data_IF_092942368301
#
_entry.id   IF_092942368301
#
_cell.length_a   1.000
_cell.length_b   1.000
_cell.length_c   1.000
_cell.angle_alpha   90.00
_cell.angle_beta   90.00
_cell.angle_gamma   90.00
#
_symmetry.space_group_name_H-M   'P 1'
#
loop_
_entity.id
_entity.type
_entity.pdbx_description
1 polymer ?
#
# COMPACT_ATOMS: atom_id res chain seq x y z
N UNK A 1 -20.31 10.58 8.96
CA UNK A 1 -20.06 9.53 10.02
C UNK A 1 -20.66 9.67 11.13
N UNK A 2 -21.27 10.36 11.70
CA UNK A 2 -22.14 10.17 13.19
C UNK A 2 -22.99 9.25 12.78
N UNK A 3 -23.62 8.72 11.88
CA UNK A 3 -24.59 7.77 11.73
C UNK A 3 -24.16 6.23 11.60
N UNK A 4 -22.94 6.58 11.17
CA UNK A 4 -21.20 5.19 11.49
C UNK A 4 -21.38 4.57 13.04
N UNK A 5 -21.59 5.79 13.86
CA UNK A 5 -20.72 5.79 14.94
C UNK A 5 -22.29 5.35 16.47
N UNK A 6 -23.19 6.28 15.43
CA UNK A 6 -24.67 6.02 16.57
C UNK A 6 -24.67 5.05 17.63
N UNK A 7 -24.30 4.16 17.03
CA UNK A 7 -24.71 2.52 17.27
C UNK A 7 -23.85 2.08 18.35
N UNK A 8 -22.43 2.79 18.80
CA UNK A 8 -21.24 2.45 19.18
C UNK A 8 -21.71 2.49 20.57
N UNK A 9 -21.86 1.77 22.02
CA UNK A 9 -22.03 2.21 23.58
C UNK A 9 -21.57 2.58 24.21
N UNK A 10 -19.70 2.76 24.21
CA UNK A 10 -18.55 2.78 24.54
C UNK A 10 -17.49 3.72 23.77
N UNK A 11 -17.31 4.57 24.25
CA UNK A 11 -16.08 5.48 24.35
C UNK A 11 -14.81 4.86 22.82
N UNK A 12 -14.61 3.62 23.81
CA UNK A 12 -14.10 2.73 22.81
C UNK A 12 -14.08 2.41 21.61
N UNK A 13 -15.44 1.70 21.47
CA UNK A 13 -16.17 1.47 20.37
C UNK A 13 -16.87 2.57 19.04
N UNK A 14 -16.53 3.74 19.60
CA UNK A 14 -16.57 5.02 18.65
C UNK A 14 -15.45 5.20 18.16
N UNK A 15 -14.11 5.36 19.02
CA UNK A 15 -12.86 5.89 18.58
C UNK A 15 -12.19 4.17 17.69
N UNK A 16 -12.43 3.20 17.87
CA UNK A 16 -11.58 1.85 17.12
C UNK A 16 -12.97 2.05 15.63
N UNK A 17 -14.36 3.05 15.43
CA UNK A 17 -14.85 2.67 14.06
C UNK A 17 -14.17 4.08 13.49
N UNK A 18 -14.18 5.17 14.47
CA UNK A 18 -13.50 6.48 13.65
C UNK A 18 -12.20 5.76 12.86
N UNK A 19 -11.32 5.30 13.64
CA UNK A 19 -10.13 4.73 13.01
C UNK A 19 -10.13 4.12 12.31
N UNK A 20 -11.39 3.04 12.24
CA UNK A 20 -11.24 1.84 11.00
C UNK A 20 -11.77 2.96 9.95
N UNK A 21 -12.60 4.13 10.09
CA UNK A 21 -13.22 5.04 8.86
C UNK A 21 -11.67 5.58 8.24
N UNK A 22 -11.13 6.21 8.72
CA UNK A 22 -10.60 7.13 8.64
C UNK A 22 -9.31 6.33 8.13
N UNK A 23 -8.47 5.46 8.94
CA UNK A 23 -7.37 4.81 7.98
C UNK A 23 -7.69 3.44 6.99
N UNK A 24 -9.29 3.17 7.23
CA UNK A 24 -9.50 1.28 6.76
C UNK A 24 -9.78 0.49 7.99
N UNK A 25 -10.59 -0.79 7.77
CA UNK A 25 -10.41 -1.69 8.23
C UNK A 25 -8.87 -2.54 8.07
N UNK A 26 -8.84 -3.45 9.24
CA UNK A 26 -7.45 -3.75 8.97
C UNK A 26 -7.69 -5.08 7.25
N UNK A 27 -8.74 -5.71 7.11
CA UNK A 27 -9.03 -5.98 6.11
C UNK A 27 -8.91 -5.09 4.67
N UNK A 28 -8.77 -3.96 4.98
CA UNK A 28 -8.68 -2.83 4.18
C UNK A 28 -7.50 -2.63 3.53
N UNK A 29 -6.62 -3.01 4.80
CA UNK A 29 -4.81 -2.18 5.01
C UNK A 29 -4.22 -3.98 4.33
N UNK A 30 -4.91 -5.10 4.64
CA UNK A 30 -4.66 -6.20 3.94
C UNK A 30 -4.91 -6.48 2.39
N UNK A 31 -6.14 -5.83 1.83
CA UNK A 31 -6.33 -5.56 0.79
C UNK A 31 -5.41 -4.74 -0.18
N UNK A 32 -5.05 -3.28 0.19
CA UNK A 32 -4.25 -2.60 -0.20
C UNK A 32 -2.71 -2.99 0.11
N UNK A 33 -2.41 -3.90 1.03
CA UNK A 33 -0.79 -4.48 0.76
C UNK A 33 -1.25 -5.52 -0.29
N UNK A 34 -2.25 -6.58 -0.35
CA UNK A 34 -2.33 -7.49 -1.43
C UNK A 34 -1.72 -6.94 -3.20
N UNK A 35 -2.61 -5.75 -3.01
CA UNK A 35 -2.84 -4.89 -4.34
C UNK A 35 -1.40 -4.55 -4.74
N UNK A 36 -0.87 -3.87 -3.72
CA UNK A 36 0.34 -3.12 -3.85
C UNK A 36 1.86 -3.88 -3.77
N UNK A 37 1.66 -5.58 -3.50
CA UNK A 37 2.42 -6.88 -3.66
C UNK A 37 2.32 -6.99 -4.97
N UNK A 38 1.09 -7.56 -5.87
CA UNK A 38 0.69 -7.65 -7.42
C UNK A 38 1.45 -6.53 -8.45
N UNK A 39 0.86 -5.43 -7.65
CA UNK A 39 1.76 -4.60 -8.56
C UNK A 39 3.25 -4.19 -8.74
N UNK A 40 3.69 -4.55 -7.40
CA UNK A 40 5.26 -4.55 -7.36
C UNK A 40 5.74 -6.01 -8.31
N UNK A 41 5.07 -7.33 -8.07
CA UNK A 41 5.02 -8.47 -8.71
C UNK A 41 4.93 -8.30 -10.12
N UNK A 42 4.46 -7.56 -10.43
CA UNK A 42 4.00 -7.36 -11.97
C UNK A 42 4.65 -6.05 -12.51
N UNK A 43 5.42 -5.65 -11.76
CA UNK A 43 5.76 -4.63 -12.73
C UNK A 43 7.15 -4.56 -13.61
N UNK A 44 7.13 -4.19 -14.68
CA UNK A 44 8.13 -4.04 -15.66
C UNK A 44 8.30 -3.27 -16.47
N UNK A 45 9.33 -2.65 -16.96
CA UNK A 45 9.60 -1.86 -18.24
C UNK A 45 8.84 -1.92 -19.43
N UNK A 46 8.46 -0.28 -20.05
CA UNK A 46 7.74 -0.37 -21.06
C UNK A 46 8.35 -0.16 -22.31
N UNK A 47 8.17 -0.60 -23.45
CA UNK A 47 8.56 -0.53 -24.50
C UNK A 47 9.09 0.53 -25.34
N UNK A 48 8.65 1.95 -24.41
CA UNK A 48 8.57 3.44 -24.93
C UNK A 48 8.64 4.54 -23.91
N UNK A 49 8.66 3.35 -22.40
CA UNK A 49 9.09 4.20 -21.29
C UNK A 49 11.01 4.69 -21.24
N UNK A 50 11.16 5.90 -20.34
CA UNK A 50 12.43 5.45 -20.22
C UNK A 50 12.79 5.23 -19.00
N UNK A 51 14.21 5.32 -18.40
CA UNK A 51 14.46 4.78 -17.57
C UNK A 51 14.20 5.69 -15.96
N UNK A 52 14.09 6.78 -16.30
CA UNK A 52 13.83 7.21 -15.62
C UNK A 52 11.97 7.50 -15.00
N UNK A 53 11.57 7.07 -15.88
CA UNK A 53 9.90 7.14 -15.49
C UNK A 53 9.96 5.96 -15.27
N UNK A 54 10.59 4.63 -15.63
CA UNK A 54 10.33 3.61 -14.60
C UNK A 54 10.81 3.48 -13.45
N UNK A 55 11.86 4.69 -13.55
CA UNK A 55 12.42 4.35 -11.61
C UNK A 55 11.47 5.01 -11.20
N UNK A 56 10.81 6.31 -11.39
CA UNK A 56 9.37 7.23 -11.03
C UNK A 56 8.15 6.17 -10.43
N UNK A 57 8.17 5.19 -11.59
CA UNK A 57 6.53 4.48 -10.93
C UNK A 57 7.20 3.05 -9.57
N UNK A 58 8.61 2.76 -10.20
CA UNK A 58 8.95 1.18 -9.06
C UNK A 58 9.38 1.92 -7.77
N UNK A 59 10.04 3.66 -7.56
CA UNK A 59 9.90 3.90 -5.84
C UNK A 59 8.39 3.90 -5.80
N UNK A 60 7.46 4.96 -6.40
CA UNK A 60 6.12 5.15 -5.95
C UNK A 60 5.42 3.40 -5.33
N UNK A 61 5.64 1.94 -6.58
CA UNK A 61 5.13 1.63 -5.40
C UNK A 61 5.82 0.55 -4.63
N UNK A 62 7.49 1.02 -4.27
CA UNK A 62 8.23 0.50 -2.99
C UNK A 62 7.22 1.80 -1.79
N UNK A 63 7.23 2.84 -1.93
CA UNK A 63 7.02 3.87 -0.94
C UNK A 63 5.41 3.34 -0.42
N UNK A 64 4.97 2.61 -1.16
CA UNK A 64 3.81 2.41 -1.08
C UNK A 64 3.47 1.23 -0.05
N UNK A 65 4.57 0.42 -0.98
CA UNK A 65 4.48 -0.82 0.56
C UNK A 65 5.38 -0.62 1.95
N UNK A 66 6.15 0.40 1.88
CA UNK A 66 6.99 0.52 2.94
C UNK A 66 6.02 1.34 3.98
N UNK A 67 5.01 1.83 2.76
CA UNK A 67 3.85 2.95 4.03
C UNK A 67 2.67 2.00 4.54
N UNK A 68 2.68 0.80 3.95
CA UNK A 68 1.90 -0.64 4.08
C UNK A 68 2.28 -1.58 5.54
N UNK A 69 3.72 -1.27 5.15
CA UNK A 69 4.23 -2.18 6.62
C UNK A 69 5.25 -3.43 6.15
N UNK A 70 5.63 -3.26 4.45
CA UNK A 70 6.62 -3.96 3.53
C UNK A 70 7.86 -3.83 3.52
N UNK A 71 8.73 -3.94 3.88
CA UNK A 71 10.31 -3.38 3.98
C UNK A 71 10.67 -3.83 2.81
N UNK A 72 11.97 -3.45 1.97
CA UNK A 72 12.76 -4.58 1.22
C UNK A 72 14.41 -3.99 1.47
N UNK A 73 15.44 -4.80 1.28
CA UNK A 73 16.38 -4.62 1.32
C UNK A 73 16.88 -4.01 -0.06
N UNK A 74 17.91 -2.93 -0.52
CA UNK A 74 18.71 -2.65 -1.57
C UNK A 74 19.56 -4.03 -2.43
N UNK A 75 19.31 -5.21 -1.78
CA UNK A 75 19.80 -6.24 -2.89
C UNK A 75 18.60 -6.72 -3.55
N UNK A 76 17.61 -6.71 -2.52
CA UNK A 76 16.25 -7.38 -3.16
C UNK A 76 15.55 -6.23 -4.24
N UNK A 77 15.58 -5.16 -4.00
CA UNK A 77 14.94 -3.95 -4.63
C UNK A 77 15.73 -3.93 -6.38
N UNK A 78 17.09 -4.12 -6.17
CA UNK A 78 17.81 -4.11 -7.03
C UNK A 78 17.61 -5.60 -8.47
N UNK A 79 17.78 -6.36 -7.54
CA UNK A 79 17.52 -8.00 -7.90
C UNK A 79 15.83 -7.15 -9.13
N UNK A 80 15.23 -7.11 -8.06
CA UNK A 80 13.28 -6.42 -8.65
C UNK A 80 13.90 -6.37 -9.98
N UNK A 81 14.48 -4.93 -10.09
CA UNK A 81 15.01 -4.21 -11.36
C UNK A 81 15.56 -5.08 -12.42
N UNK A 82 16.22 -5.16 -12.13
CA UNK A 82 17.50 -6.38 -13.28
C UNK A 82 16.30 -7.10 -13.75
N UNK A 83 15.09 -7.47 -13.07
CA UNK A 83 14.21 -8.63 -13.99
C UNK A 83 13.11 -8.04 -14.28
N UNK A 84 12.95 -6.82 -14.19
CA UNK A 84 11.63 -5.71 -14.68
C UNK A 84 11.84 -5.49 -16.18
#
# INVERSE_FOLDING_TARGET
MFSKIKTCATSKDIWERLTQICEGSDETKENKLTVAQQKYESIKMRDAETTTEFDERFSAVVIELTSLGKEYNNRELALKVMRA
#
